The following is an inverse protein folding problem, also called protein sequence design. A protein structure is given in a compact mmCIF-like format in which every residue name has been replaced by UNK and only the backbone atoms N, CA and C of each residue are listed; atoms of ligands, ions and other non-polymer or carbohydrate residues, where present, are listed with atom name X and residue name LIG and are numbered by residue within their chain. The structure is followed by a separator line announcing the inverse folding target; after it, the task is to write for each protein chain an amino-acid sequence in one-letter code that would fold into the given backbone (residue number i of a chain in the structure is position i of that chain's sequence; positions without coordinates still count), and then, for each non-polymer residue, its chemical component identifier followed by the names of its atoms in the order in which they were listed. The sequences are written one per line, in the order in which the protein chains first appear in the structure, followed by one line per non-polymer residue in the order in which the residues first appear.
data_IF_275738034405
#
_entry.id   IF_275738034405
#
_cell.length_a   1.000
_cell.length_b   1.000
_cell.length_c   1.000
_cell.angle_alpha   90.00
_cell.angle_beta   90.00
_cell.angle_gamma   90.00
#
_symmetry.space_group_name_H-M   'P 1'
#
loop_
_entity.id
_entity.type
_entity.pdbx_description
1 polymer ?
#
# COMPACT_ATOMS: atom_id res chain seq x y z
N UNK A 1 3.42 0.48 51.62
CA UNK A 1 2.80 0.60 49.98
C UNK A 1 3.99 0.22 49.29
N UNK A 2 3.51 -0.97 48.41
CA UNK A 2 4.32 -1.62 47.23
C UNK A 2 3.67 -0.82 46.23
N UNK A 3 4.71 0.08 45.19
CA UNK A 3 4.52 0.67 44.01
C UNK A 3 4.25 -0.55 42.78
N UNK A 4 3.22 -1.06 42.03
CA UNK A 4 2.91 -1.29 41.19
C UNK A 4 4.01 -1.17 40.08
N UNK A 5 4.70 -2.46 39.53
CA UNK A 5 6.03 -2.32 38.49
C UNK A 5 5.62 -1.65 37.64
N UNK A 6 6.02 -0.08 37.39
CA UNK A 6 6.02 0.27 36.09
C UNK A 6 5.83 -0.36 34.89
N UNK A 7 5.06 -0.35 33.89
CA UNK A 7 5.42 -1.15 32.55
C UNK A 7 7.00 -0.01 32.05
N UNK A 8 7.86 -1.08 31.93
CA UNK A 8 9.26 -0.48 30.79
C UNK A 8 8.72 -0.75 29.84
N UNK A 9 8.49 0.56 28.88
CA UNK A 9 8.76 0.27 27.36
C UNK A 9 10.12 0.82 26.88
N UNK A 10 10.38 -0.45 26.10
CA UNK A 10 11.49 -0.65 25.59
C UNK A 10 11.41 -0.19 24.24
N UNK A 11 11.85 1.00 23.79
CA UNK A 11 11.88 1.98 22.81
C UNK A 11 12.92 1.30 21.94
N UNK A 12 12.58 0.31 21.51
CA UNK A 12 13.65 -0.37 19.82
C UNK A 12 13.50 0.92 18.57
N UNK A 13 14.47 1.32 18.08
CA UNK A 13 14.62 2.01 16.80
C UNK A 13 13.22 1.19 15.77
N UNK A 14 12.84 2.17 15.38
CA UNK A 14 11.96 1.51 14.17
C UNK A 14 12.23 0.07 13.30
N UNK A 15 13.51 0.33 13.06
CA UNK A 15 13.91 -0.91 12.23
C UNK A 15 14.12 -1.97 12.87
N UNK A 16 14.33 -2.02 14.18
CA UNK A 16 14.40 -3.19 14.96
C UNK A 16 12.71 -3.64 16.01
N UNK A 17 12.30 -3.14 15.81
CA UNK A 17 10.59 -3.70 15.79
C UNK A 17 9.39 -4.77 14.68
N UNK A 18 9.46 -5.22 15.07
CA UNK A 18 9.23 -6.58 14.33
C UNK A 18 7.76 -5.84 13.64
N UNK A 19 7.20 -4.82 14.50
CA UNK A 19 5.35 -3.96 14.01
C UNK A 19 5.99 -3.11 13.61
N UNK A 20 7.23 -2.24 13.77
CA UNK A 20 7.68 -1.53 12.67
C UNK A 20 7.68 -2.13 11.28
N UNK A 21 8.74 -3.16 11.55
CA UNK A 21 9.06 -3.74 9.88
C UNK A 21 8.03 -4.10 9.01
N UNK A 22 7.16 -4.41 9.85
CA UNK A 22 5.69 -4.58 8.94
C UNK A 22 5.38 -3.23 8.28
N UNK A 23 5.61 -2.45 8.71
CA UNK A 23 4.93 -0.42 8.67
C UNK A 23 5.76 0.11 7.63
N UNK A 24 7.00 -0.49 7.44
CA UNK A 24 7.80 -0.26 6.37
C UNK A 24 7.72 -0.57 4.81
N UNK A 25 7.49 0.50 4.46
CA UNK A 25 7.39 0.77 2.46
C UNK A 25 8.48 0.31 1.87
N UNK A 26 8.88 -0.76 0.79
CA UNK A 26 9.92 -1.44 0.34
C UNK A 26 8.64 -1.42 -1.32
N UNK A 27 9.80 -0.59 -2.34
CA UNK A 27 9.51 -0.86 -3.26
C UNK A 27 9.48 -1.94 -3.73
N UNK A 28 10.69 -2.99 -3.66
CA UNK A 28 10.13 -4.31 -4.38
C UNK A 28 9.00 -4.83 -4.31
N UNK A 29 8.67 -4.87 -2.91
CA UNK A 29 7.58 -5.30 -2.33
C UNK A 29 6.52 -5.11 -3.34
N UNK A 30 6.54 -3.49 -3.44
CA UNK A 30 5.30 -2.73 -4.27
C UNK A 30 5.79 -3.41 -5.60
N UNK A 31 6.58 -3.77 -6.13
CA UNK A 31 6.76 -4.34 -7.51
C UNK A 31 6.02 -5.93 -7.49
N UNK A 32 6.28 -6.75 -6.72
CA UNK A 32 5.57 -8.11 -6.58
C UNK A 32 3.88 -7.71 -6.69
N UNK A 33 4.06 -7.05 -5.95
CA UNK A 33 2.37 -7.22 -5.60
C UNK A 33 1.52 -6.83 -7.10
N UNK A 34 2.09 -5.77 -7.56
CA UNK A 34 1.61 -4.88 -8.95
C UNK A 34 1.53 -6.19 -10.01
N UNK A 35 2.81 -7.10 -9.99
CA UNK A 35 2.83 -7.89 -10.97
C UNK A 35 1.50 -9.27 -10.79
N UNK A 36 1.61 -9.71 -9.36
CA UNK A 36 0.34 -10.40 -8.49
C UNK A 36 -0.97 -9.48 -9.18
N UNK A 37 -1.30 -8.12 -9.27
CA UNK A 37 -2.47 -7.85 -9.51
C UNK A 37 -1.97 -7.98 -10.77
N UNK A 38 -1.27 -7.92 -12.21
CA UNK A 38 -1.38 -8.05 -13.28
C UNK A 38 -2.10 -9.65 -13.67
N UNK A 39 -1.09 -10.29 -12.99
CA UNK A 39 -1.88 -11.49 -13.17
C UNK A 39 -3.32 -12.01 -12.99
N UNK A 40 -3.61 -11.20 -11.63
CA UNK A 40 -5.20 -11.21 -11.63
C UNK A 40 -6.44 -10.72 -12.54
N UNK A 41 -5.82 -9.56 -12.49
CA UNK A 41 -6.36 -8.78 -14.14
C UNK A 41 -6.90 -9.54 -15.03
N UNK A 42 -5.46 -9.84 -15.52
CA UNK A 42 -5.53 -11.16 -16.75
C UNK A 42 -6.27 -12.21 -16.71
N UNK A 43 -7.33 -12.91 -15.60
CA UNK A 43 -7.69 -13.68 -15.07
C UNK A 43 -9.13 -13.44 -15.63
N UNK A 44 -9.59 -12.14 -15.20
CA UNK A 44 -10.96 -11.30 -14.98
C UNK A 44 -10.97 -11.31 -13.59
N UNK A 45 -10.35 -10.65 -12.77
CA UNK A 45 -10.52 -11.21 -11.37
C UNK A 45 -10.07 -9.86 -10.49
N UNK A 46 -11.35 -8.79 -11.18
CA UNK A 46 -11.21 -7.59 -10.88
C UNK A 46 -11.20 -7.05 -9.71
N UNK A 47 -12.13 -7.65 -8.64
CA UNK A 47 -11.73 -6.79 -7.07
C UNK A 47 -10.51 -7.45 -6.32
N UNK A 48 -10.26 -8.51 -7.05
CA UNK A 48 -8.91 -9.17 -6.14
C UNK A 48 -7.53 -8.78 -6.69
N UNK A 49 -7.74 -7.97 -7.89
CA UNK A 49 -6.50 -7.38 -8.91
C UNK A 49 -6.58 -5.86 -7.87
N UNK A 50 -7.77 -5.20 -7.90
CA UNK A 50 -7.63 -3.82 -7.41
C UNK A 50 -7.25 -4.18 -5.88
N UNK A 51 -7.18 -5.19 -5.31
CA UNK A 51 -6.66 -5.43 -4.20
C UNK A 51 -4.89 -5.26 -3.95
N UNK A 52 -4.58 -5.91 -4.96
CA UNK A 52 -3.14 -5.88 -5.86
C UNK A 52 -2.55 -4.75 -5.46
N UNK A 53 -3.15 -3.97 -6.45
CA UNK A 53 -3.20 -2.47 -6.70
C UNK A 53 -2.84 -1.68 -5.95
N UNK A 54 -3.91 -1.49 -4.92
CA UNK A 54 -4.09 -1.01 -3.88
C UNK A 54 -2.85 -1.10 -3.04
N UNK A 55 -2.89 -2.71 -2.62
CA UNK A 55 -1.45 -2.65 -1.61
C UNK A 55 0.01 -2.72 -2.43
N UNK A 56 -0.01 -2.28 -3.61
CA UNK A 56 1.37 -2.03 -4.26
C UNK A 56 1.32 -0.16 -3.90
N UNK A 57 0.23 0.58 -4.66
CA UNK A 57 0.50 1.94 -3.54
C UNK A 57 1.06 2.27 -2.56
N UNK A 58 0.47 1.33 -1.33
CA UNK A 58 0.90 1.45 -0.09
C UNK A 58 2.31 1.24 -0.24
N UNK A 59 2.47 0.18 -0.54
CA UNK A 59 4.35 -0.29 0.15
C UNK A 59 4.74 0.01 -0.63
N UNK A 60 4.83 1.33 -1.82
CA UNK A 60 6.13 2.06 -2.90
C UNK A 60 6.49 2.97 -1.41
N UNK A 61 7.68 2.96 -1.58
CA UNK A 61 8.51 3.90 -1.08
C UNK A 61 9.27 5.12 -1.44
N UNK A 62 9.30 5.14 -2.50
CA UNK A 62 9.35 6.14 -3.55
C UNK A 62 8.26 7.18 -4.11
N UNK A 63 8.95 8.46 -4.22
CA UNK A 63 7.46 8.98 -5.32
C UNK A 63 7.15 8.58 -6.21
N UNK A 64 8.06 8.08 -7.15
CA UNK A 64 8.17 7.91 -8.20
C UNK A 64 7.30 6.43 -8.40
N UNK A 65 7.94 5.42 -7.62
CA UNK A 65 7.10 3.75 -7.91
C UNK A 65 5.77 4.20 -7.07
N UNK A 66 5.31 5.04 -6.26
CA UNK A 66 4.15 5.38 -5.90
C UNK A 66 3.02 5.91 -7.01
N UNK A 67 3.73 6.95 -7.74
CA UNK A 67 2.93 7.42 -8.93
C UNK A 67 3.08 6.64 -9.99
N UNK A 68 3.60 5.56 -10.28
CA UNK A 68 3.88 4.38 -11.44
C UNK A 68 3.15 3.66 -10.83
N UNK A 69 2.89 3.11 -9.62
CA UNK A 69 1.69 2.00 -8.88
C UNK A 69 0.15 2.78 -8.85
N UNK A 70 0.16 3.66 -8.70
CA UNK A 70 -1.33 5.00 -8.76
C UNK A 70 -1.83 4.99 -9.92
N UNK A 71 -1.17 4.92 -11.13
CA UNK A 71 -1.47 5.22 -12.49
C UNK A 71 -2.08 3.82 -13.54
N UNK A 72 -1.37 3.07 -12.66
CA UNK A 72 -1.61 1.87 -12.88
C UNK A 72 -2.92 0.94 -12.60
N UNK A 73 -3.17 1.64 -11.04
CA UNK A 73 -4.17 1.24 -10.45
C UNK A 73 -5.45 1.83 -11.19
N UNK A 74 -5.46 3.60 -11.46
CA UNK A 74 -6.21 4.42 -11.86
C UNK A 74 -6.22 3.27 -13.49
N UNK A 75 -5.69 3.21 -14.43
CA UNK A 75 -6.40 2.48 -15.91
C UNK A 75 -7.10 1.49 -15.75
N UNK A 76 -6.40 0.65 -14.82
CA UNK A 76 -7.86 -0.27 -14.37
C UNK A 76 -8.89 -0.58 -13.49
N UNK A 77 -9.28 1.04 -12.66
CA UNK A 77 -10.54 1.38 -12.52
C UNK A 77 -11.45 2.07 -13.63
N UNK A 78 -10.50 3.15 -14.91
CA UNK A 78 -11.60 3.44 -15.81
C UNK A 78 -11.88 2.39 -16.69
N UNK A 79 -10.71 1.34 -16.88
CA UNK A 79 -11.28 -0.03 -17.35
C UNK A 79 -12.64 -0.86 -17.02
N UNK A 80 -12.85 -0.61 -15.87
CA UNK A 80 -14.24 -0.80 -15.30
C UNK A 80 -15.38 -0.26 -15.07
N UNK A 81 -15.00 0.94 -16.01
CA UNK A 81 -16.53 2.29 -15.60
C UNK A 81 -16.36 2.88 -14.47
N UNK A 82 -15.39 2.69 -13.42
CA UNK A 82 -14.86 3.44 -11.95
C UNK A 82 -14.69 4.13 -12.25
N UNK A 83 -15.13 5.77 -12.91
CA UNK A 83 -14.19 6.65 -13.43
C UNK A 83 -14.66 7.92 -12.45
N UNK A 84 -15.58 7.43 -11.32
CA UNK A 84 -15.73 8.54 -9.95
C UNK A 84 -14.63 8.01 -8.77
N UNK A 85 -14.10 6.80 -9.11
CA UNK A 85 -13.33 6.62 -7.76
C UNK A 85 -12.05 6.76 -8.38
N UNK A 86 -11.80 6.82 -9.89
CA UNK A 86 -10.16 7.52 -10.22
C UNK A 86 -10.41 8.64 -9.45
N UNK A 87 -11.49 9.92 -9.94
CA UNK A 87 -11.06 11.25 -10.12
C UNK A 87 -10.95 11.34 -8.00
N UNK A 88 -11.97 10.50 -6.92
CA UNK A 88 -11.66 10.85 -5.56
C UNK A 88 -10.39 10.24 -5.50
N UNK A 89 -9.90 9.47 -6.36
CA UNK A 89 -8.53 8.85 -6.12
C UNK A 89 -7.06 10.02 -5.89
N UNK A 90 -7.43 11.26 -7.83
CA UNK A 90 -6.63 12.24 -7.79
C UNK A 90 -6.68 13.21 -6.75
N UNK A 91 -8.22 13.45 -6.60
CA UNK A 91 -8.47 14.46 -5.58
C UNK A 91 -8.15 14.53 -4.11
N UNK A 92 -8.13 13.31 -3.60
CA UNK A 92 -7.97 13.08 -1.95
C UNK A 92 -6.53 12.26 -2.39
N UNK A 93 -5.87 12.13 -2.63
CA UNK A 93 -4.27 12.17 -2.26
C UNK A 93 -3.64 12.43 -1.57
N UNK A 94 -3.72 12.47 -0.32
CA UNK A 94 -2.73 13.05 0.30
C UNK A 94 -1.21 12.98 0.64
N UNK A 95 -0.89 13.98 -0.32
CA UNK A 95 0.53 13.31 -0.10
C UNK A 95 1.40 13.53 0.73
N UNK A 96 1.28 12.49 2.06
CA UNK A 96 2.38 12.44 3.59
C UNK A 96 3.54 11.30 3.31
#
# INVERSE_FOLDING_TARGET
MRIPTVRQFTLLPANQSAVCQSSQKIDSKSEELLELGFCVWQRYQIPQALSFYAKSVLNAASPEKHALDFANRSCVLVRVSANQSVLDEITHTHWR
#
